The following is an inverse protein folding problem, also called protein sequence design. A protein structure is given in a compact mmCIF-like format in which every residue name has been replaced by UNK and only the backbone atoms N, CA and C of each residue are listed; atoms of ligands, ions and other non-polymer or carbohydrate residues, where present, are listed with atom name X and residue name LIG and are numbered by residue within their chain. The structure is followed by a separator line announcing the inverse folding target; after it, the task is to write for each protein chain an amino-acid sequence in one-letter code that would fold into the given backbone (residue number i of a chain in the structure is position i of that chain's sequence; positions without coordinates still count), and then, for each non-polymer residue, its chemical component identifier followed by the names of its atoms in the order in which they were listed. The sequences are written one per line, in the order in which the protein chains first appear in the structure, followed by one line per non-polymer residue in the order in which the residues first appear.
data_IF_555387701601
#
_entry.id   IF_555387701601
#
_cell.length_a   1.000
_cell.length_b   1.000
_cell.length_c   1.000
_cell.angle_alpha   90.00
_cell.angle_beta   90.00
_cell.angle_gamma   90.00
#
_symmetry.space_group_name_H-M   'P 1'
#
loop_
_entity.id
_entity.type
_entity.pdbx_description
1 polymer ?
#
# COMPACT_ATOMS: atom_id res chain seq x y z
N UNK A 1 9.58 2.91 2.62
CA UNK A 1 8.90 3.70 3.78
C UNK A 1 7.84 4.02 2.33
N UNK A 2 6.51 4.48 3.35
CA UNK A 2 4.71 4.59 2.61
C UNK A 2 4.61 6.02 3.16
N UNK A 3 4.38 6.65 2.26
CA UNK A 3 3.81 8.20 2.41
C UNK A 3 2.36 8.09 2.04
N UNK A 4 1.51 8.64 2.55
CA UNK A 4 0.43 8.82 2.24
C UNK A 4 -0.04 9.91 2.16
N UNK A 5 -0.59 10.52 1.01
CA UNK A 5 -1.31 11.66 0.14
C UNK A 5 -2.80 11.68 0.40
N UNK A 6 -2.97 12.53 1.58
CA UNK A 6 -4.57 12.91 1.70
C UNK A 6 -4.95 13.94 1.15
N UNK A 7 -5.94 14.54 0.36
CA UNK A 7 -6.51 15.37 0.10
C UNK A 7 -6.12 15.89 -1.32
N UNK A 8 -6.08 16.63 -2.02
CA UNK A 8 -6.02 17.21 -3.07
C UNK A 8 -4.12 17.94 -2.91
N UNK A 9 -3.15 17.73 -3.45
CA UNK A 9 -1.79 18.14 -3.13
C UNK A 9 -1.30 18.45 -4.67
N UNK A 10 -0.41 18.83 -4.59
CA UNK A 10 0.79 19.22 -6.06
C UNK A 10 1.55 18.32 -5.77
N UNK A 11 1.41 17.28 -7.15
CA UNK A 11 2.12 15.94 -6.85
C UNK A 11 3.71 16.64 -7.40
N UNK A 12 3.89 17.70 -7.87
CA UNK A 12 5.13 18.07 -7.71
C UNK A 12 6.16 18.92 -6.63
N UNK A 13 5.41 18.77 -5.88
CA UNK A 13 5.65 19.42 -4.42
C UNK A 13 6.27 17.83 -3.21
N UNK A 14 5.50 16.40 -4.01
CA UNK A 14 5.78 15.42 -3.55
C UNK A 14 7.01 15.07 -4.16
N UNK A 15 7.06 14.73 -5.33
CA UNK A 15 7.72 14.54 -6.01
C UNK A 15 9.44 15.11 -5.72
N UNK A 16 9.21 16.22 -5.39
CA UNK A 16 10.37 17.06 -5.02
C UNK A 16 11.07 17.01 -3.69
N UNK A 17 9.66 16.30 -2.38
CA UNK A 17 10.49 16.15 -1.52
C UNK A 17 10.86 14.80 -1.39
N UNK A 18 11.07 13.77 -2.54
CA UNK A 18 11.19 12.25 -2.46
C UNK A 18 12.36 12.55 -2.92
N UNK A 19 12.63 13.59 -4.07
CA UNK A 19 14.05 13.42 -4.56
C UNK A 19 14.74 14.22 -3.72
N UNK A 20 14.77 15.25 -2.72
CA UNK A 20 15.49 15.76 -2.14
C UNK A 20 16.04 14.70 -0.81
N UNK A 21 14.94 13.99 -0.53
CA UNK A 21 15.19 12.56 0.82
C UNK A 21 16.26 11.93 -0.06
N UNK A 22 16.22 11.20 -1.29
CA UNK A 22 17.08 10.23 -1.99
C UNK A 22 18.62 11.26 -2.44
N UNK A 23 18.79 12.57 -2.64
CA UNK A 23 19.91 13.35 -3.06
C UNK A 23 20.45 13.40 -1.26
N UNK A 24 19.84 13.87 -0.30
CA UNK A 24 20.19 14.60 0.86
C UNK A 24 20.47 13.81 2.05
N UNK A 25 19.64 12.55 2.05
CA UNK A 25 19.08 12.22 3.16
C UNK A 25 19.66 10.31 3.01
N UNK A 26 20.44 10.09 1.56
CA UNK A 26 20.96 8.55 1.10
C UNK A 26 19.79 7.55 0.88
N UNK A 27 18.59 7.95 0.83
CA UNK A 27 17.53 6.62 0.30
C UNK A 27 17.16 6.58 -1.00
N UNK A 28 17.06 5.59 -1.19
CA UNK A 28 16.87 5.05 -2.70
C UNK A 28 15.39 5.24 -2.94
N UNK A 29 15.14 5.33 -4.36
CA UNK A 29 14.07 5.89 -4.77
C UNK A 29 12.98 4.50 -4.43
N UNK A 30 13.60 3.46 -4.55
CA UNK A 30 12.72 1.99 -4.52
C UNK A 30 12.36 2.19 -2.90
N UNK A 31 12.60 2.76 -2.10
CA UNK A 31 12.68 2.57 -0.42
C UNK A 31 11.24 3.07 -0.41
N UNK A 32 10.57 4.20 -1.54
CA UNK A 32 9.29 4.55 -1.24
C UNK A 32 8.07 4.24 -1.65
N UNK A 33 6.90 4.09 -1.35
CA UNK A 33 5.82 3.72 -1.78
C UNK A 33 4.57 5.36 -1.37
N UNK A 34 4.30 6.12 -2.31
CA UNK A 34 3.42 7.07 -2.19
C UNK A 34 2.10 6.29 -2.46
N UNK A 35 0.98 6.19 -1.33
CA UNK A 35 -0.73 5.66 -1.30
C UNK A 35 -0.99 7.21 -1.41
N UNK A 36 -2.22 6.74 -1.67
CA UNK A 36 -3.71 7.46 -1.75
C UNK A 36 -5.01 6.96 -2.19
N UNK A 37 -5.84 7.83 -1.53
CA UNK A 37 -7.33 7.31 -2.27
C UNK A 37 -7.56 7.85 -2.89
N UNK A 38 -7.01 8.98 -3.37
CA UNK A 38 -7.65 9.37 -4.49
C UNK A 38 -6.66 9.05 -5.99
N UNK A 39 -6.99 8.26 -6.47
CA UNK A 39 -6.43 7.01 -7.83
C UNK A 39 -5.88 8.07 -8.88
N UNK A 40 -6.49 9.18 -8.93
CA UNK A 40 -7.08 10.55 -10.00
C UNK A 40 -5.07 11.05 -9.94
N UNK A 41 -4.79 11.46 -8.50
CA UNK A 41 -3.95 11.70 -8.05
C UNK A 41 -2.86 10.75 -7.95
N UNK A 42 -2.85 9.49 -8.09
CA UNK A 42 -1.61 8.50 -7.97
C UNK A 42 -1.07 8.42 -9.25
N UNK A 43 -2.66 8.44 -10.36
CA UNK A 43 -2.16 8.58 -11.85
C UNK A 43 -1.30 10.02 -11.88
N UNK A 44 -1.80 10.86 -11.79
CA UNK A 44 -1.10 11.81 -11.90
C UNK A 44 0.37 11.98 -11.65
N UNK A 45 0.78 11.62 -10.74
CA UNK A 45 2.08 11.17 -9.73
C UNK A 45 3.10 9.98 -10.46
N UNK A 46 2.30 8.91 -10.71
CA UNK A 46 2.74 7.69 -11.67
C UNK A 46 3.58 8.57 -13.11
N UNK A 47 3.01 8.81 -13.66
CA UNK A 47 3.33 10.03 -14.89
C UNK A 47 4.35 10.85 -15.04
N UNK A 48 4.24 11.80 -13.76
CA UNK A 48 5.41 12.63 -13.41
C UNK A 48 7.11 11.75 -12.87
N UNK A 49 6.76 10.75 -11.81
CA UNK A 49 7.83 9.84 -11.08
C UNK A 49 7.55 8.63 -11.30
N UNK A 50 7.86 8.07 -13.25
CA UNK A 50 7.72 6.74 -12.74
C UNK A 50 8.19 5.37 -12.17
N UNK A 51 9.30 6.12 -11.62
CA UNK A 51 10.30 5.40 -11.02
C UNK A 51 9.79 4.64 -9.30
N UNK A 52 8.99 5.71 -9.23
CA UNK A 52 8.20 5.75 -7.66
C UNK A 52 6.94 4.52 -7.33
N UNK A 53 7.01 4.05 -6.76
CA UNK A 53 5.80 2.91 -6.62
C UNK A 53 5.02 3.44 -6.27
N UNK A 54 3.77 3.18 -5.97
CA UNK A 54 2.50 3.93 -5.87
C UNK A 54 1.94 2.56 -5.40
N UNK A 55 0.80 2.97 -4.15
CA UNK A 55 0.20 2.41 -3.53
C UNK A 55 -1.51 2.52 -3.54
N UNK A 56 -2.30 2.00 -4.17
CA UNK A 56 -3.72 2.08 -4.40
C UNK A 56 -4.86 2.04 -3.01
N UNK A 57 -4.79 2.95 -2.34
CA UNK A 57 -5.69 2.62 -0.86
C UNK A 57 -7.20 2.72 -1.09
N UNK A 58 -7.42 1.69 -0.65
CA UNK A 58 -9.17 1.64 -0.84
C UNK A 58 -9.76 1.09 0.90
N UNK A 59 -11.01 1.95 0.24
CA UNK A 59 -11.95 1.57 2.08
C UNK A 59 -13.22 0.28 1.35
N UNK A 60 -12.68 -0.18 0.25
CA UNK A 60 -13.74 -1.09 -0.40
C UNK A 60 -13.38 -2.34 -0.96
N UNK A 61 -14.40 -3.60 -0.71
CA UNK A 61 -13.94 -4.43 -1.75
C UNK A 61 -14.00 -4.57 -3.04
N UNK A 62 -13.79 -3.97 -3.86
CA UNK A 62 -14.31 -3.66 -5.70
C UNK A 62 -15.01 -4.75 -5.93
N UNK A 63 -15.71 -4.98 -7.12
CA UNK A 63 -16.38 -6.06 -7.78
C UNK A 63 -15.58 -6.64 -8.65
N UNK A 64 -14.45 -5.63 -8.84
CA UNK A 64 -13.15 -6.28 -9.60
C UNK A 64 -12.04 -6.51 -8.60
N UNK A 65 -11.87 -6.68 -7.45
CA UNK A 65 -10.99 -6.49 -6.64
C UNK A 65 -9.80 -5.78 -7.15
N UNK A 66 -8.81 -6.48 -7.49
CA UNK A 66 -7.38 -5.67 -7.86
C UNK A 66 -7.52 -4.75 -8.80
N UNK A 67 -8.38 -5.37 -10.12
CA UNK A 67 -8.38 -4.49 -11.34
C UNK A 67 -8.21 -2.81 -11.41
N UNK A 68 -8.93 -2.42 -10.39
CA UNK A 68 -8.27 -0.90 -10.68
C UNK A 68 -7.40 -0.24 -9.88
N UNK A 69 -6.34 -1.27 -9.36
CA UNK A 69 -4.64 -1.27 -8.96
C UNK A 69 -3.79 -1.13 -10.65
N UNK A 70 -4.40 -2.45 -10.65
CA UNK A 70 -4.08 -2.82 -11.92
C UNK A 70 -3.93 -1.92 -13.18
N UNK A 71 -5.51 -1.49 -13.23
CA UNK A 71 -5.17 0.15 -14.62
C UNK A 71 -4.46 1.03 -14.20
N UNK A 72 -3.93 1.55 -12.90
CA UNK A 72 -3.15 2.80 -12.40
C UNK A 72 -1.70 1.79 -12.63
N UNK A 73 -1.67 0.58 -12.74
CA UNK A 73 0.16 0.10 -12.86
C UNK A 73 0.53 0.36 -10.99
N UNK A 74 -0.27 0.17 -10.46
CA UNK A 74 0.42 0.07 -8.72
C UNK A 74 0.93 -0.97 -8.73
N UNK A 75 2.08 -0.29 -7.76
CA UNK A 75 2.90 -1.76 -6.89
C UNK A 75 2.22 -2.52 -5.80
N UNK A 76 0.97 -2.31 -5.58
CA UNK A 76 -0.18 -1.97 -4.06
C UNK A 76 -1.21 -1.92 -4.02
N UNK A 77 -2.19 -2.95 -3.59
CA UNK A 77 -3.09 -2.47 -2.95
C UNK A 77 -3.29 -2.18 -1.76
N UNK A 78 -3.59 -1.06 -1.35
CA UNK A 78 -3.72 -1.07 0.43
C UNK A 78 -5.30 -1.00 0.53
N UNK A 79 -5.70 -2.21 1.63
CA UNK A 79 -7.06 -2.02 1.59
C UNK A 79 -7.23 -2.01 2.99
N UNK A 80 -8.81 -1.78 3.96
CA UNK A 80 -9.12 -1.66 4.84
C UNK A 80 -9.08 -3.15 4.89
N UNK A 81 -9.23 -3.50 6.40
CA UNK A 81 -8.85 -4.73 7.25
C UNK A 81 -10.66 -4.98 7.37
N UNK A 82 -11.73 -3.85 7.35
CA UNK A 82 -13.26 -4.25 7.67
C UNK A 82 -13.65 -4.80 5.77
N UNK A 83 -12.72 -4.75 5.02
CA UNK A 83 -13.28 -5.37 3.73
C UNK A 83 -12.61 -6.42 3.21
N UNK A 84 -11.33 -6.63 3.23
CA UNK A 84 -10.39 -7.84 2.78
C UNK A 84 -10.88 -9.23 3.39
N UNK A 85 -11.29 -9.82 1.79
CA UNK A 85 -11.29 -11.24 2.15
C UNK A 85 -10.09 -11.95 1.43
N UNK A 86 -10.32 -13.65 1.75
CA UNK A 86 -9.00 -14.11 0.69
C UNK A 86 -9.20 -14.12 -0.86
N UNK A 87 -10.57 -13.85 -1.45
CA UNK A 87 -10.49 -13.92 -2.94
C UNK A 87 -9.87 -12.12 -3.15
N UNK A 88 -9.79 -11.00 -2.37
CA UNK A 88 -9.65 -10.20 -2.61
C UNK A 88 -7.70 -10.44 -2.79
N UNK A 89 -7.20 -11.29 -1.68
CA UNK A 89 -5.99 -11.21 -1.91
C UNK A 89 -5.41 -12.26 -2.61
N UNK A 90 -6.51 -13.28 -3.34
CA UNK A 90 -5.88 -14.14 -4.37
C UNK A 90 -5.42 -13.20 -5.88
N UNK A 91 -6.83 -12.41 -6.20
CA UNK A 91 -6.91 -11.96 -6.96
C UNK A 91 -5.96 -10.58 -6.49
N UNK A 92 -5.60 -9.93 -6.11
CA UNK A 92 -4.49 -9.21 -6.15
C UNK A 92 -2.92 -9.86 -6.55
N UNK A 93 -2.68 -10.93 -5.55
CA UNK A 93 -1.71 -11.56 -6.24
C UNK A 93 -1.36 -12.39 -7.48
N UNK A 94 -2.65 -12.66 -7.90
CA UNK A 94 -2.77 -13.18 -9.86
C UNK A 94 -2.39 -11.66 -10.49
N UNK A 95 -2.70 -10.56 -10.50
CA UNK A 95 -1.91 -9.05 -11.16
C UNK A 95 -0.86 -9.24 -11.07
N UNK A 96 -0.30 -9.97 -10.24
CA UNK A 96 1.09 -9.33 -9.99
C UNK A 96 1.36 -8.27 -9.05
N UNK A 97 0.62 -8.05 -8.36
CA UNK A 97 0.80 -6.96 -7.62
C UNK A 97 0.78 -7.63 -5.53
N UNK A 98 1.56 -6.05 -4.78
CA UNK A 98 1.30 -6.53 -3.19
C UNK A 98 -0.14 -6.34 -2.83
N UNK A 99 -0.34 -6.70 -1.68
CA UNK A 99 -1.57 -6.69 -0.84
C UNK A 99 -1.43 -6.17 0.59
N UNK A 100 -1.13 -4.92 1.06
CA UNK A 100 -0.94 -4.52 2.30
C UNK A 100 -2.38 -4.31 3.09
N UNK A 101 -2.47 -4.10 4.58
CA UNK A 101 -3.38 -4.34 5.10
C UNK A 101 -3.76 -3.23 5.85
N UNK A 102 -4.68 -2.40 6.51
CA UNK A 102 -4.48 -1.36 7.33
C UNK A 102 -5.87 -1.12 8.15
N UNK A 103 -5.94 -0.78 9.27
CA UNK A 103 -5.07 -1.00 10.42
C UNK A 103 -5.29 -2.36 11.45
N UNK A 104 -4.06 -3.47 11.43
CA UNK A 104 -4.89 -4.36 11.97
C UNK A 104 -3.76 -4.31 13.30
N UNK A 105 -4.86 -4.63 14.41
CA UNK A 105 -3.85 -4.45 15.65
C UNK A 105 -4.13 -6.10 16.55
N UNK A 106 -5.24 -6.49 15.98
CA UNK A 106 -5.74 -7.39 16.90
C UNK A 106 -5.02 -8.90 16.10
N UNK A 107 -4.80 -9.47 17.55
CA UNK A 107 -4.00 -11.32 16.74
C UNK A 107 -4.80 -11.87 16.04
N UNK A 108 -6.02 -12.11 15.79
CA UNK A 108 -6.63 -13.10 15.36
C UNK A 108 -7.01 -12.62 13.97
N UNK A 109 -6.66 -11.47 13.88
CA UNK A 109 -6.43 -10.59 11.98
C UNK A 109 -5.15 -10.97 11.29
N UNK A 110 -4.36 -10.36 12.37
CA UNK A 110 -2.97 -10.86 11.93
C UNK A 110 -2.71 -12.22 11.58
N UNK A 111 -3.16 -13.00 12.08
CA UNK A 111 -2.93 -14.62 12.07
C UNK A 111 -3.69 -15.38 10.66
N UNK A 112 -4.63 -14.55 10.65
CA UNK A 112 -5.68 -14.49 9.70
C UNK A 112 -5.40 -14.17 8.30
N UNK A 113 -4.89 -12.60 7.91
CA UNK A 113 -3.97 -12.34 7.10
C UNK A 113 -2.70 -13.34 6.65
N UNK A 114 -2.08 -13.86 7.97
CA UNK A 114 -0.74 -14.67 7.14
C UNK A 114 -1.36 -15.65 6.81
N UNK A 115 -2.47 -16.24 6.89
CA UNK A 115 -2.62 -17.46 6.77
C UNK A 115 -3.15 -16.87 5.10
N UNK A 116 -3.50 -16.11 4.71
CA UNK A 116 -4.11 -15.87 3.59
C UNK A 116 -2.95 -14.96 2.44
N UNK A 117 -1.54 -14.98 2.95
CA UNK A 117 -0.60 -14.57 2.03
C UNK A 117 0.00 -13.03 2.34
N UNK A 118 -1.15 -12.30 2.49
CA UNK A 118 -0.62 -10.81 2.64
C UNK A 118 0.97 -10.35 3.02
N UNK A 119 1.20 -9.24 2.04
CA UNK A 119 2.39 -9.08 2.03
C UNK A 119 2.92 -8.37 3.18
N UNK A 120 2.08 -7.23 3.76
CA UNK A 120 2.50 -6.59 4.82
C UNK A 120 0.47 -6.17 5.57
N UNK A 121 1.20 -5.86 6.62
CA UNK A 121 -0.07 -5.16 7.00
C UNK A 121 0.38 -3.85 8.15
N UNK A 122 -0.54 -2.51 8.36
CA UNK A 122 -0.30 -1.34 9.22
C UNK A 122 -0.98 -1.67 10.39
N UNK A 123 -0.26 -1.58 11.26
CA UNK A 123 -0.38 -1.65 12.53
C UNK A 123 -0.36 -0.40 13.69
N UNK A 124 -0.96 0.16 14.62
CA UNK A 124 -0.70 0.95 15.61
C UNK A 124 -0.05 0.49 16.50
N UNK A 125 0.41 -1.23 16.79
CA UNK A 125 1.19 -1.68 17.74
C UNK A 125 2.26 -2.61 16.75
N UNK A 126 3.17 -2.38 16.47
CA UNK A 126 3.97 -2.75 15.06
C UNK A 126 4.81 -3.83 15.92
N UNK A 127 5.45 -3.54 17.31
CA UNK A 127 6.16 -4.56 18.09
C UNK A 127 4.95 -5.75 18.35
N UNK A 128 3.99 -5.71 18.99
CA UNK A 128 3.24 -6.63 19.27
C UNK A 128 2.49 -7.64 17.89
N UNK A 129 2.56 -6.78 17.11
CA UNK A 129 2.32 -7.63 15.69
C UNK A 129 3.17 -8.48 15.22
N UNK A 130 4.43 -8.10 14.49
CA UNK A 130 5.67 -8.88 15.14
C UNK A 130 5.90 -10.16 15.64
N UNK A 131 5.54 -10.06 16.96
CA UNK A 131 5.30 -11.00 17.98
C UNK A 131 4.79 -11.89 17.54
N UNK A 132 3.16 -11.76 17.38
CA UNK A 132 1.89 -12.59 16.94
C UNK A 132 2.65 -13.22 16.20
N UNK A 133 2.93 -12.77 14.92
CA UNK A 133 3.42 -13.58 13.89
C UNK A 133 4.92 -13.86 13.81
N UNK A 134 6.08 -13.87 14.55
CA UNK A 134 7.20 -14.62 14.55
C UNK A 134 6.35 -16.19 15.87
N UNK A 135 5.31 -15.92 16.43
CA UNK A 135 4.88 -17.52 17.53
C UNK A 135 3.82 -18.44 16.53
N UNK A 136 3.53 -17.43 15.50
CA UNK A 136 2.93 -18.28 14.45
C UNK A 136 3.52 -19.10 13.74
#
# INVERSE_FOLDING_TARGET
MNIEVKGVHDVSLISAYINKAVRQLNFKAEQFIVSSFNHHLLLAFKKMAPSIKIGALTGSNPLGHAHFAEELQAYSVNADISFVDQAFVIDTHNRGLKMFVYTVDEPEDLLRLQAWGVDGVFSNRPAKAKRVLVKS
#
